data_IF_311735128337
#
_entry.id   IF_311735128337
#
_cell.length_a   1.000
_cell.length_b   1.000
_cell.length_c   1.000
_cell.angle_alpha   90.00
_cell.angle_beta   90.00
_cell.angle_gamma   90.00
#
_symmetry.space_group_name_H-M   'P 1'
#
loop_
_entity.id
_entity.type
_entity.pdbx_description
1 polymer ?
#
# COMPACT_ATOMS: atom_id res chain seq x y z
N UNK A 1 -56.45 -21.24 20.75
CA UNK A 1 -55.70 -21.74 19.73
C UNK A 1 -54.47 -20.73 19.61
N UNK A 2 -53.12 -21.24 18.93
CA UNK A 2 -51.88 -21.08 19.23
C UNK A 2 -51.51 -21.16 17.45
N UNK A 3 -51.09 -20.47 16.77
CA UNK A 3 -50.49 -20.78 15.59
C UNK A 3 -49.75 -19.59 15.38
N UNK A 4 -47.68 -20.04 15.89
CA UNK A 4 -46.97 -19.11 15.97
C UNK A 4 -46.20 -19.66 14.69
N UNK A 5 -46.16 -18.69 13.20
CA UNK A 5 -45.99 -19.05 12.11
C UNK A 5 -44.05 -18.87 12.51
N UNK A 6 -43.46 -19.76 12.52
CA UNK A 6 -41.63 -19.46 12.65
C UNK A 6 -41.16 -19.46 11.41
N UNK A 7 -41.11 -18.71 10.71
CA UNK A 7 -40.54 -18.73 9.38
C UNK A 7 -38.98 -18.61 9.73
N UNK A 8 -38.10 -20.27 9.18
CA UNK A 8 -36.74 -20.12 8.79
C UNK A 8 -36.22 -19.09 7.86
N UNK A 9 -34.82 -18.07 9.24
CA UNK A 9 -34.43 -17.14 8.36
C UNK A 9 -33.04 -17.89 7.22
N UNK A 10 -33.74 -17.69 6.15
CA UNK A 10 -32.90 -18.42 5.18
C UNK A 10 -31.57 -17.10 5.29
N UNK A 11 -30.22 -18.05 5.37
CA UNK A 11 -29.29 -17.14 4.94
C UNK A 11 -29.11 -17.27 3.85
N UNK A 12 -29.14 -16.65 2.50
CA UNK A 12 -28.61 -16.75 1.23
C UNK A 12 -27.36 -16.64 1.36
N UNK A 13 -26.50 -18.06 0.58
CA UNK A 13 -25.62 -17.17 0.10
C UNK A 13 -25.40 -16.47 -0.28
N UNK A 14 -24.74 -15.32 -0.39
CA UNK A 14 -24.11 -14.11 -1.32
C UNK A 14 -23.03 -15.08 -2.23
N UNK A 15 -23.69 -14.30 -2.93
CA UNK A 15 -22.68 -14.74 -4.51
C UNK A 15 -21.65 -13.98 -4.61
N UNK A 16 -20.36 -15.12 -4.61
CA UNK A 16 -18.98 -14.78 -4.89
C UNK A 16 -18.80 -13.42 -5.40
N UNK A 17 -19.76 -12.81 -6.36
CA UNK A 17 -19.47 -11.77 -7.51
C UNK A 17 -19.45 -10.61 -6.52
N UNK A 18 -20.90 -10.83 -5.27
CA UNK A 18 -21.04 -9.53 -4.38
C UNK A 18 -20.23 -9.09 -3.14
N UNK A 19 -19.37 -10.49 -3.14
CA UNK A 19 -18.20 -10.26 -1.90
C UNK A 19 -17.16 -9.74 -2.40
N UNK A 20 -16.84 -9.72 -3.96
CA UNK A 20 -15.72 -9.22 -4.55
C UNK A 20 -16.33 -7.32 -4.70
N UNK A 21 -17.02 -7.03 -4.50
CA UNK A 21 -17.59 -5.85 -4.79
C UNK A 21 -17.15 -5.14 -3.65
N UNK A 22 -17.34 -5.50 -2.46
CA UNK A 22 -16.56 -4.88 -1.36
C UNK A 22 -15.12 -5.23 -1.19
N UNK A 23 -14.40 -6.20 -1.53
CA UNK A 23 -13.45 -6.21 -1.99
C UNK A 23 -12.38 -4.89 -2.03
N UNK A 24 -12.33 -4.42 -1.39
CA UNK A 24 -11.49 -3.22 -1.23
C UNK A 24 -9.92 -3.45 -1.21
N UNK A 25 -8.99 -4.07 -1.86
CA UNK A 25 -7.67 -4.64 -1.63
C UNK A 25 -6.82 -3.74 -1.16
N UNK A 26 -7.14 -2.23 -1.26
CA UNK A 26 -6.41 -0.82 -1.05
C UNK A 26 -6.41 -0.33 0.62
N UNK A 27 -7.84 -1.06 1.16
CA UNK A 27 -7.86 -0.30 2.43
C UNK A 27 -7.72 -1.61 3.47
N UNK A 28 -6.50 -1.89 4.20
CA UNK A 28 -5.77 -2.22 4.72
C UNK A 28 -5.89 -1.70 5.78
N UNK A 29 -6.45 -2.17 6.93
CA UNK A 29 -7.07 -1.99 8.37
C UNK A 29 -6.20 -1.71 9.38
N UNK A 30 -4.95 -1.48 9.09
CA UNK A 30 -3.85 -2.04 10.24
C UNK A 30 -2.91 -0.87 10.27
N UNK A 31 -2.94 0.40 9.58
CA UNK A 31 -1.76 0.55 8.55
C UNK A 31 -0.96 2.19 9.23
N UNK A 32 -1.33 2.85 10.77
CA UNK A 32 -1.00 4.27 10.80
C UNK A 32 0.61 3.73 11.63
N UNK A 33 0.59 2.61 12.71
CA UNK A 33 1.88 2.46 12.84
C UNK A 33 2.99 1.78 12.18
N UNK A 34 2.39 0.86 11.29
CA UNK A 34 3.27 0.52 10.33
C UNK A 34 3.73 1.29 8.98
N UNK A 35 3.05 2.55 8.84
CA UNK A 35 3.30 3.47 8.04
C UNK A 35 4.70 4.29 9.34
N UNK A 36 4.01 4.30 9.88
CA UNK A 36 5.17 5.01 10.34
C UNK A 36 6.47 4.61 10.80
N UNK A 37 6.67 3.39 11.41
CA UNK A 37 7.62 2.73 11.34
C UNK A 37 8.40 2.47 10.38
N UNK A 38 7.91 2.42 9.13
CA UNK A 38 8.06 1.73 7.73
C UNK A 38 9.17 3.27 7.49
N UNK A 39 8.02 4.55 7.43
CA UNK A 39 8.92 5.58 6.95
C UNK A 39 10.16 6.14 7.23
N UNK A 40 9.73 5.73 8.98
CA UNK A 40 11.32 5.65 10.09
C UNK A 40 12.34 5.18 9.20
N UNK A 41 11.76 3.12 9.39
CA UNK A 41 13.02 2.77 8.98
C UNK A 41 13.89 2.92 7.45
N UNK A 42 12.58 3.79 6.59
CA UNK A 42 13.20 3.88 5.34
C UNK A 42 13.90 4.98 5.48
N UNK A 43 13.65 6.11 5.81
CA UNK A 43 14.55 7.46 6.22
C UNK A 43 15.55 7.46 6.96
N UNK A 44 15.90 6.08 7.40
CA UNK A 44 17.21 5.75 8.44
C UNK A 44 18.13 5.01 7.30
N UNK A 45 17.95 4.42 6.72
CA UNK A 45 18.33 3.48 5.77
C UNK A 45 18.98 4.57 4.39
N UNK A 46 17.70 5.03 4.10
CA UNK A 46 18.22 6.57 2.90
C UNK A 46 19.23 7.47 3.79
N UNK A 47 19.40 7.46 4.86
CA UNK A 47 20.08 8.31 5.80
C UNK A 47 19.51 9.78 5.46
N UNK A 48 18.60 10.16 5.68
CA UNK A 48 17.70 11.18 5.62
C UNK A 48 16.43 11.39 6.80
N UNK A 49 16.54 10.95 7.68
CA UNK A 49 16.17 11.10 8.82
C UNK A 49 15.38 12.43 9.37
N UNK A 50 16.05 13.93 8.30
CA UNK A 50 15.68 14.87 8.72
C UNK A 50 13.99 15.34 8.01
N UNK A 51 13.81 14.12 6.93
CA UNK A 51 13.09 14.84 6.41
C UNK A 51 12.06 13.37 6.80
N UNK A 52 11.96 12.12 7.83
CA UNK A 52 10.87 11.42 7.93
C UNK A 52 9.81 11.18 7.43
N UNK A 53 8.73 12.63 8.22
CA UNK A 53 7.72 12.68 7.69
C UNK A 53 6.89 12.69 6.35
N UNK A 54 7.99 12.82 5.11
CA UNK A 54 7.93 12.41 3.97
C UNK A 54 7.70 11.19 3.50
N UNK A 55 8.79 10.52 4.23
CA UNK A 55 8.77 9.28 4.04
C UNK A 55 7.38 8.47 4.72
N UNK A 56 7.25 8.90 5.99
CA UNK A 56 6.03 8.53 6.70
C UNK A 56 4.60 8.54 5.50
N UNK A 57 4.48 9.63 4.83
CA UNK A 57 3.73 10.13 4.06
C UNK A 57 3.97 9.28 3.04
N UNK A 58 4.70 9.12 2.16
CA UNK A 58 4.87 8.33 1.12
C UNK A 58 4.25 6.72 1.49
N UNK A 59 4.74 6.19 2.79
CA UNK A 59 4.29 4.60 3.45
C UNK A 59 2.33 5.07 3.06
N UNK A 60 2.10 5.94 3.47
CA UNK A 60 0.60 6.21 3.95
C UNK A 60 -0.52 6.21 2.64
N UNK A 61 0.63 6.61 1.23
CA UNK A 61 0.03 7.60 -0.05
C UNK A 61 0.26 6.78 -0.97
N UNK A 62 0.97 5.53 -1.08
CA UNK A 62 1.90 4.81 -2.04
C UNK A 62 1.58 3.42 -1.88
N UNK A 63 1.13 2.64 -2.36
CA UNK A 63 1.45 0.97 -2.46
C UNK A 63 2.54 0.63 -1.91
N UNK A 64 2.62 -0.56 -0.73
CA UNK A 64 4.10 -0.76 -0.24
C UNK A 64 5.30 -1.74 -1.18
N UNK A 65 4.32 -1.98 -2.44
CA UNK A 65 5.07 -3.01 -3.49
C UNK A 65 5.85 -1.72 -4.13
N UNK A 66 5.58 -0.77 -4.73
CA UNK A 66 6.09 0.50 -5.15
C UNK A 66 6.93 1.03 -3.96
N UNK A 67 7.03 1.13 -3.07
CA UNK A 67 8.04 1.54 -1.86
C UNK A 67 9.16 0.51 -1.73
N UNK A 68 8.74 -0.78 -1.83
CA UNK A 68 10.03 -1.71 -1.31
C UNK A 68 10.67 -2.12 -2.79
N UNK A 69 9.74 -1.77 -3.97
CA UNK A 69 10.94 -1.94 -5.44
C UNK A 69 11.82 -0.99 -5.35
N UNK A 70 11.25 0.16 -4.87
CA UNK A 70 12.80 1.66 -4.82
C UNK A 70 13.43 1.25 -3.74
N UNK A 71 13.02 0.53 -2.64
CA UNK A 71 13.80 0.37 -1.45
C UNK A 71 14.87 -0.19 -2.01
N UNK A 72 14.62 -1.12 -2.56
CA UNK A 72 15.56 -2.54 -2.96
C UNK A 72 16.34 -2.20 -4.34
N UNK A 73 15.90 -1.40 -5.32
CA UNK A 73 16.93 -0.85 -6.40
C UNK A 73 17.71 0.15 -5.36
N UNK A 74 17.91 0.81 -4.43
CA UNK A 74 18.15 1.94 -3.79
C UNK A 74 19.28 1.12 -2.93
N UNK A 75 18.88 -0.05 -2.49
CA UNK A 75 20.32 -0.82 -1.51
C UNK A 75 21.22 -1.70 -2.24
N UNK A 76 20.83 -2.09 -3.93
CA UNK A 76 22.33 -2.62 -4.43
C UNK A 76 22.57 -1.65 -5.01
N UNK A 77 22.78 -0.24 -4.84
CA UNK A 77 23.08 1.17 -5.09
C UNK A 77 24.56 1.58 -4.46
N UNK A 78 25.86 0.97 -4.87
CA UNK A 78 26.77 1.25 -3.19
C UNK A 78 27.82 2.36 -3.42
N UNK A 79 27.30 2.71 -4.88
CA UNK A 79 28.28 4.09 -4.63
C UNK A 79 27.74 5.50 -5.26
N UNK A 80 26.13 5.99 -4.86
CA UNK A 80 25.97 7.01 -5.60
C UNK A 80 25.86 8.14 -4.34
N UNK A 81 26.06 8.92 -4.92
CA UNK A 81 26.15 10.43 -4.34
C UNK A 81 25.25 10.83 -3.10
N UNK A 82 23.91 10.10 -3.54
CA UNK A 82 22.28 10.62 -2.64
C UNK A 82 21.20 9.40 -3.09
N UNK A 83 21.68 8.54 -1.99
CA UNK A 83 20.28 7.40 -1.52
C UNK A 83 19.28 8.17 -1.93
N UNK A 84 18.81 9.16 -0.81
CA UNK A 84 17.37 9.86 -0.54
C UNK A 84 16.76 10.28 -2.26
N UNK A 85 17.74 11.06 -3.02
CA UNK A 85 17.58 11.20 -4.60
C UNK A 85 17.39 10.36 -5.29
N UNK A 86 17.89 9.16 -5.58
CA UNK A 86 17.81 7.87 -6.00
C UNK A 86 16.58 7.08 -5.98
N UNK A 87 16.16 6.72 -4.91
CA UNK A 87 14.97 6.83 -4.59
C UNK A 87 13.54 7.30 -4.93
N UNK A 88 13.94 8.55 -4.24
CA UNK A 88 12.77 9.58 -4.80
C UNK A 88 12.55 9.82 -6.32
N UNK A 89 13.61 9.25 -7.29
CA UNK A 89 13.65 9.23 -8.63
C UNK A 89 13.04 7.63 -8.86
N UNK A 90 13.69 6.81 -8.66
CA UNK A 90 12.95 5.26 -8.92
C UNK A 90 11.41 5.43 -8.63
N UNK A 91 11.13 5.70 -7.37
CA UNK A 91 9.82 5.91 -7.44
C UNK A 91 8.70 6.29 -8.21
N UNK A 92 9.28 7.58 -8.39
CA UNK A 92 8.48 8.10 -9.81
C UNK A 92 8.79 7.43 -11.01
N UNK A 93 9.61 6.93 -11.35
CA UNK A 93 9.62 5.95 -12.70
C UNK A 93 8.86 4.79 -12.64
N UNK A 94 8.16 4.47 -11.10
CA UNK A 94 7.37 3.48 -11.06
C UNK A 94 6.22 3.21 -10.80
N UNK A 95 5.89 4.82 -10.05
CA UNK A 95 4.65 5.51 -10.19
C UNK A 95 4.14 5.84 -11.48
N UNK A 96 4.78 6.27 -12.44
CA UNK A 96 4.27 6.78 -14.13
C UNK A 96 4.39 5.31 -14.79
N UNK A 97 4.79 4.13 -14.58
CA UNK A 97 4.83 3.07 -14.88
C UNK A 97 3.29 2.57 -14.69
N UNK A 98 3.34 2.59 -13.25
CA UNK A 98 1.71 1.91 -12.84
C UNK A 98 0.79 2.23 -13.26
N UNK A 99 0.65 4.03 -13.51
CA UNK A 99 -0.18 4.53 -14.52
C UNK A 99 -0.72 4.10 -15.83
N UNK A 100 0.60 3.88 -16.67
CA UNK A 100 0.83 3.99 -17.78
C UNK A 100 0.38 2.29 -18.58
N UNK A 101 0.36 1.23 -17.10
CA UNK A 101 -0.07 0.04 -17.34
C UNK A 101 -1.79 -0.06 -16.59
N UNK A 102 -2.51 0.92 -16.08
CA UNK A 102 -3.96 1.15 -16.40
C UNK A 102 -4.54 1.50 -16.93
N UNK A 103 -3.86 2.48 -17.93
CA UNK A 103 -4.55 3.48 -19.29
C UNK A 103 -4.33 2.30 -20.34
N UNK A 104 -3.64 1.43 -20.70
CA UNK A 104 -3.73 0.50 -21.62
C UNK A 104 -4.67 -0.60 -21.60
N UNK A 105 -5.27 -1.12 -20.23
CA UNK A 105 -6.66 -1.88 -19.82
C UNK A 105 -8.28 -1.39 -20.17
#
# INVERSE_FOLDING_TARGET
>A
MVRRNNAPLQKSFLKIGDILKDFKPDEDKYISYEFQKYGYDLASELGDLKNKSLYIKLAKEVPRGLLEEARNFVKDAYNVKSKPKLFMWKLSELKKRAKLTHKRS
#
